data_IF_994555282670
#
_entry.id   IF_994555282670
#
_cell.length_a   1.000
_cell.length_b   1.000
_cell.length_c   1.000
_cell.angle_alpha   90.00
_cell.angle_beta   90.00
_cell.angle_gamma   90.00
#
_symmetry.space_group_name_H-M   'P 1'
#
loop_
_entity.id
_entity.type
_entity.pdbx_description
1 polymer ?
#
# COMPACT_ATOMS: atom_id res chain seq x y z
N UNK A 1 9.24 1.46 6.44
CA UNK A 1 8.03 2.41 7.32
C UNK A 1 6.77 2.70 6.18
N UNK A 2 5.82 2.77 6.25
CA UNK A 2 5.03 3.11 5.24
C UNK A 2 4.42 4.29 6.01
N UNK A 3 3.74 5.31 4.90
CA UNK A 3 2.63 6.53 5.19
C UNK A 3 1.53 6.25 4.05
N UNK A 4 0.48 6.03 4.31
CA UNK A 4 -0.57 6.36 3.49
C UNK A 4 -0.75 7.65 3.44
N UNK A 5 -1.46 7.55 1.76
CA UNK A 5 -1.81 9.01 1.61
C UNK A 5 -3.01 9.11 0.47
N UNK A 6 -3.71 10.14 0.46
CA UNK A 6 -4.58 10.01 -0.77
C UNK A 6 -4.36 11.82 -1.45
N UNK A 7 -5.03 11.74 -2.40
CA UNK A 7 -4.94 13.47 -3.04
C UNK A 7 -6.02 13.56 -3.02
N UNK A 8 -6.50 15.12 -2.38
CA UNK A 8 -7.93 15.50 -2.36
C UNK A 8 -7.39 17.05 -2.83
N UNK A 9 -8.22 17.27 -4.16
CA UNK A 9 -8.44 18.60 -5.03
C UNK A 9 -6.73 19.10 -5.08
N UNK A 10 -6.06 17.83 -6.27
CA UNK A 10 -4.67 18.08 -6.14
C UNK A 10 -3.83 18.25 -5.15
N UNK A 11 -4.39 18.54 -3.63
CA UNK A 11 -3.55 18.06 -2.46
C UNK A 11 -2.58 16.55 -1.65
N UNK A 12 -1.70 16.48 -1.44
CA UNK A 12 -1.65 15.24 -1.21
C UNK A 12 -1.91 15.34 0.80
N UNK A 13 -2.44 14.23 0.91
CA UNK A 13 -2.90 14.37 2.18
C UNK A 13 -2.35 12.90 2.77
N UNK A 14 -1.64 12.93 4.18
CA UNK A 14 -1.32 11.94 5.24
C UNK A 14 -2.56 11.66 5.78
N UNK A 15 -2.97 10.17 5.10
CA UNK A 15 -4.41 9.57 5.87
C UNK A 15 -4.57 9.05 7.51
N UNK A 16 -3.10 8.97 7.75
CA UNK A 16 -3.13 8.23 9.24
C UNK A 16 -3.45 9.52 10.42
N UNK A 17 -2.78 11.05 10.40
CA UNK A 17 -3.31 11.98 10.88
C UNK A 17 -4.36 12.29 10.76
N UNK A 18 -5.09 11.86 9.40
CA UNK A 18 -6.97 11.75 9.69
C UNK A 18 -7.70 11.33 10.48
N UNK A 19 -7.48 10.15 10.87
CA UNK A 19 -7.94 8.86 11.56
C UNK A 19 -9.40 8.82 11.14
N UNK A 20 -9.13 8.10 9.69
CA UNK A 20 -10.21 8.23 8.67
C UNK A 20 -11.77 7.12 9.66
N UNK A 21 -10.63 6.08 10.26
CA UNK A 21 -11.15 5.04 10.44
C UNK A 21 -11.72 5.54 12.68
N UNK A 22 -11.23 6.54 12.91
CA UNK A 22 -11.42 6.20 14.27
C UNK A 22 -10.76 5.74 15.41
N UNK A 23 -9.26 5.68 15.12
CA UNK A 23 -7.97 4.72 15.79
C UNK A 23 -7.58 5.82 16.87
N UNK A 24 -7.43 7.60 16.45
CA UNK A 24 -6.69 7.96 17.20
C UNK A 24 -7.57 8.35 18.19
N UNK A 25 -8.80 8.63 18.18
CA UNK A 25 -10.04 8.60 18.82
C UNK A 25 -10.74 7.39 19.98
N UNK A 26 -9.73 6.46 19.28
CA UNK A 26 -10.47 4.78 20.28
C UNK A 26 -11.83 4.50 20.16
N UNK A 27 -12.16 4.51 18.41
CA UNK A 27 -13.68 4.42 18.09
C UNK A 27 -14.00 2.72 18.45
N UNK A 28 -15.04 2.19 19.02
CA UNK A 28 -15.06 1.06 19.19
C UNK A 28 -13.41 -0.29 19.73
N UNK A 29 -12.52 1.21 20.47
CA UNK A 29 -11.57 -0.02 21.12
C UNK A 29 -10.69 -0.10 19.99
N UNK A 30 -10.78 0.77 18.87
CA UNK A 30 -9.35 0.44 17.98
C UNK A 30 -8.22 1.50 18.29
N UNK A 31 -7.18 1.00 18.29
CA UNK A 31 -5.66 1.89 18.48
C UNK A 31 -5.16 2.31 17.10
N UNK A 32 -4.25 3.20 17.34
CA UNK A 32 -3.18 3.62 16.21
C UNK A 32 -2.84 2.22 15.76
N UNK A 33 -2.31 2.63 14.53
CA UNK A 33 -1.71 1.66 13.72
C UNK A 33 -0.04 1.58 13.94
N UNK A 34 0.77 0.94 13.80
CA UNK A 34 2.46 1.30 13.43
C UNK A 34 2.43 1.09 12.04
N UNK A 35 3.36 2.24 11.78
CA UNK A 35 4.30 2.14 10.42
C UNK A 35 4.95 1.33 10.21
N UNK A 36 5.39 0.96 11.14
CA UNK A 36 6.84 -0.06 10.72
C UNK A 36 5.79 -1.78 10.13
N UNK A 37 6.19 -2.05 9.20
CA UNK A 37 5.52 -3.49 8.63
C UNK A 37 6.55 -3.88 8.38
N UNK A 38 6.48 -5.58 8.42
CA UNK A 38 7.53 -6.72 7.34
C UNK A 38 6.94 -6.68 6.61
N UNK A 39 7.41 -7.01 5.13
CA UNK A 39 7.11 -7.76 4.34
C UNK A 39 7.93 -8.85 4.20
N UNK A 40 7.33 -9.66 3.82
CA UNK A 40 7.92 -11.29 3.09
C UNK A 40 7.37 -11.74 1.82
N UNK A 41 8.43 -11.16 0.66
CA UNK A 41 8.58 -11.29 -0.93
C UNK A 41 8.44 -12.84 -1.00
N UNK A 42 7.52 -13.24 -2.06
CA UNK A 42 7.77 -14.66 -2.42
C UNK A 42 7.67 -14.36 -4.36
N UNK A 43 8.55 -14.87 -4.93
CA UNK A 43 8.08 -14.50 -6.42
C UNK A 43 9.24 -15.20 -7.39
N UNK A 44 8.70 -15.14 -8.23
CA UNK A 44 9.93 -15.94 -9.59
C UNK A 44 10.59 -14.60 -10.80
N UNK A 45 11.17 -15.06 -11.32
CA UNK A 45 11.89 -14.06 -12.11
C UNK A 45 12.71 -15.15 -13.36
N UNK A 46 12.78 -14.10 -14.94
CA UNK A 46 13.61 -15.27 -15.39
C UNK A 46 14.59 -13.79 -15.69
N UNK A 47 15.66 -14.42 -15.75
CA UNK A 47 16.93 -13.64 -16.40
C UNK A 47 17.39 -14.27 -17.45
N UNK A 48 17.79 -13.65 -18.85
CA UNK A 48 17.95 -13.70 -20.03
C UNK A 48 19.12 -13.31 -20.11
N UNK A 49 20.44 -13.69 -20.69
CA UNK A 49 21.53 -12.61 -21.31
C UNK A 49 21.98 -12.66 -22.35
N UNK A 50 21.84 -11.04 -22.75
CA UNK A 50 21.21 -11.00 -23.91
C UNK A 50 22.90 -10.81 -24.88
N UNK A 51 23.96 -10.68 -24.17
CA UNK A 51 25.06 -10.69 -24.91
C UNK A 51 26.13 -10.83 -23.48
N UNK A 52 27.45 -10.69 -23.46
CA UNK A 52 28.81 -10.78 -22.53
C UNK A 52 28.63 -9.29 -21.42
N UNK A 53 27.88 -8.69 -21.57
CA UNK A 53 27.74 -7.12 -21.35
C UNK A 53 25.97 -6.73 -20.45
N UNK A 54 25.26 -7.49 -21.36
CA UNK A 54 23.63 -6.74 -21.22
C UNK A 54 22.98 -7.36 -20.78
N UNK A 55 22.13 -7.85 -19.57
CA UNK A 55 21.04 -8.90 -19.35
C UNK A 55 19.86 -8.16 -19.33
N UNK A 56 18.55 -8.85 -19.28
CA UNK A 56 17.62 -8.36 -19.23
C UNK A 56 16.48 -9.38 -18.06
N UNK A 57 16.14 -9.27 -17.36
CA UNK A 57 15.16 -9.58 -16.29
C UNK A 57 13.72 -9.25 -16.29
N UNK A 58 12.98 -10.52 -15.85
CA UNK A 58 11.32 -9.85 -15.68
C UNK A 58 11.07 -10.80 -14.02
N UNK A 59 11.22 -10.14 -13.31
CA UNK A 59 10.21 -10.96 -12.31
C UNK A 59 9.17 -10.00 -11.76
N UNK A 60 7.90 -11.30 -11.32
CA UNK A 60 6.63 -11.03 -10.57
C UNK A 60 6.84 -11.48 -9.01
N UNK A 61 7.03 -10.58 -8.12
CA UNK A 61 6.95 -11.20 -6.37
C UNK A 61 5.60 -10.35 -5.76
N UNK A 62 4.79 -11.48 -5.21
CA UNK A 62 4.09 -11.54 -4.33
C UNK A 62 4.46 -10.79 -3.25
N UNK A 63 3.87 -9.52 -2.12
CA UNK A 63 4.45 -9.35 -0.60
C UNK A 63 3.33 -9.53 0.20
N UNK A 64 3.71 -10.55 1.22
CA UNK A 64 2.87 -10.69 2.52
C UNK A 64 3.48 -9.32 3.40
N UNK A 65 2.30 -8.61 4.27
CA UNK A 65 2.56 -7.97 4.77
C UNK A 65 2.32 -7.95 6.27
N UNK A 66 2.96 -7.60 7.55
CA UNK A 66 2.05 -7.99 9.00
C UNK A 66 1.51 -6.77 9.24
N UNK A 67 0.64 -5.70 8.45
CA UNK A 67 0.03 -4.53 8.73
C UNK A 67 -1.54 -4.83 7.68
N UNK A 68 -2.37 -4.55 8.34
CA UNK A 68 -3.93 -3.83 7.45
C UNK A 68 -4.15 -3.12 7.13
N UNK A 69 -3.09 -2.10 7.53
CA UNK A 69 -3.71 -0.51 7.30
C UNK A 69 -2.52 -0.05 6.18
N UNK A 70 -1.91 -0.61 5.16
CA UNK A 70 -1.01 -0.26 3.79
C UNK A 70 -1.63 1.24 3.40
N UNK A 71 -3.11 0.98 3.57
CA UNK A 71 -3.99 2.21 2.63
C UNK A 71 -4.70 2.84 3.70
N UNK A 72 -4.60 2.91 5.18
CA UNK A 72 -5.27 3.13 6.25
C UNK A 72 -6.95 2.97 6.00
N UNK A 73 -6.99 1.33 5.77
CA UNK A 73 -8.25 1.07 5.59
C UNK A 73 -8.14 -0.85 6.50
N UNK A 74 -9.34 -1.04 7.38
CA UNK A 74 -9.01 -2.25 7.88
C UNK A 74 -10.88 -2.85 8.26
N UNK A 75 -11.23 -1.42 8.93
CA UNK A 75 -12.37 -2.10 9.58
C UNK A 75 -13.86 -1.91 8.72
N UNK A 76 -14.33 -0.76 9.61
CA UNK A 76 -15.90 -0.01 9.15
C UNK A 76 -15.88 1.05 9.48
N UNK A 77 -16.61 1.65 8.45
CA UNK A 77 -16.94 3.28 8.80
C UNK A 77 -17.06 3.72 10.05
N UNK A 78 -16.73 4.70 10.21
CA UNK A 78 -17.52 5.74 10.94
C UNK A 78 -18.73 6.20 11.25
N UNK A 79 -18.51 6.89 9.98
CA UNK A 79 -19.44 8.08 9.48
C UNK A 79 -19.29 9.09 9.43
N UNK A 80 -20.26 9.64 8.36
CA UNK A 80 -19.64 11.05 8.12
C UNK A 80 -19.89 12.44 9.31
N UNK A 81 -20.79 12.03 10.24
CA UNK A 81 -21.25 12.90 11.37
C UNK A 81 -20.34 13.06 12.60
N UNK A 82 -18.99 11.88 12.13
CA UNK A 82 -17.98 12.17 13.26
C UNK A 82 -16.81 12.98 13.17
N UNK A 83 -17.19 13.80 12.28
CA UNK A 83 -16.49 14.28 11.01
C UNK A 83 -16.70 15.91 10.91
N UNK A 84 -15.48 17.10 11.30
CA UNK A 84 -15.59 18.01 10.91
C UNK A 84 -16.62 18.67 9.58
N UNK A 85 -17.33 19.33 8.96
CA UNK A 85 -18.17 19.46 8.02
C UNK A 85 -16.77 19.90 7.07
N UNK A 86 -16.79 19.22 5.57
CA UNK A 86 -16.02 18.99 4.61
C UNK A 86 -14.60 19.24 4.84
N UNK A 87 -14.30 18.76 6.10
CA UNK A 87 -13.00 18.60 6.41
C UNK A 87 -11.87 17.33 5.68
N UNK A 88 -11.05 17.33 5.12
CA UNK A 88 -10.31 16.52 4.73
C UNK A 88 -10.01 15.18 5.21
N UNK A 89 -10.46 14.61 6.06
CA UNK A 89 -10.92 13.55 7.23
C UNK A 89 -12.66 13.24 6.75
N UNK A 90 -13.43 13.96 6.88
CA UNK A 90 -14.94 13.50 6.53
C UNK A 90 -14.77 13.29 4.87
N UNK A 91 -14.17 14.03 4.05
CA UNK A 91 -14.07 13.52 2.77
C UNK A 91 -13.38 12.86 2.08
N UNK A 92 -12.45 12.39 3.20
CA UNK A 92 -11.47 10.92 2.68
C UNK A 92 -11.42 10.04 3.30
N UNK A 93 -12.49 9.75 4.32
CA UNK A 93 -13.11 8.20 4.66
C UNK A 93 -13.77 7.63 4.26
N UNK A 94 -14.87 8.69 3.34
CA UNK A 94 -15.85 8.14 2.04
C UNK A 94 -15.54 8.85 0.97
N UNK A 95 -15.37 8.10 -0.42
CA UNK A 95 -15.07 9.31 -1.71
C UNK A 95 -16.31 8.67 -2.60
N UNK A 96 -17.21 7.80 -2.21
CA UNK A 96 -18.30 7.61 -2.76
C UNK A 96 -19.47 8.64 -3.10
N UNK A 97 -19.39 10.11 -2.57
CA UNK A 97 -19.87 11.43 -3.38
C UNK A 97 -19.21 11.64 -4.66
N UNK A 98 -18.02 11.13 -5.08
CA UNK A 98 -17.41 11.70 -6.12
C UNK A 98 -18.55 11.01 -7.26
N UNK A 99 -18.79 10.11 -7.06
CA UNK A 99 -19.50 8.89 -8.23
C UNK A 99 -20.92 9.24 -8.01
N UNK A 100 -21.61 9.35 -7.16
CA UNK A 100 -23.00 8.92 -6.44
C UNK A 100 -23.22 9.99 -5.22
N UNK A 101 -23.29 11.48 -5.33
CA UNK A 101 -23.59 12.11 -4.10
C UNK A 101 -24.94 11.73 -3.21
N UNK A 102 -26.08 11.09 -3.90
CA UNK A 102 -27.11 10.95 -3.16
C UNK A 102 -27.49 9.09 -2.63
N UNK A 103 -26.32 8.63 -3.02
CA UNK A 103 -25.90 6.94 -2.22
C UNK A 103 -24.62 6.97 -1.94
N UNK A 104 -24.35 8.02 -0.44
CA UNK A 104 -22.79 7.92 -0.27
C UNK A 104 -22.97 6.09 0.64
N UNK A 105 -21.35 5.36 0.43
CA UNK A 105 -21.65 4.24 0.99
C UNK A 105 -20.76 3.93 2.19
N UNK A 106 -20.31 5.60 3.06
CA UNK A 106 -19.64 5.53 4.03
C UNK A 106 -20.56 5.55 5.36
N UNK A 107 -21.78 4.95 5.40
CA UNK A 107 -22.32 4.82 6.62
C UNK A 107 -21.62 3.95 7.93
N UNK A 108 -22.16 4.89 9.30
CA UNK A 108 -21.64 4.23 10.56
C UNK A 108 -21.69 2.78 10.82
N UNK A 109 -20.59 1.43 10.72
CA UNK A 109 -20.79 0.17 11.37
C UNK A 109 -20.96 -0.35 9.80
N UNK A 110 -20.97 0.44 8.62
CA UNK A 110 -20.77 -0.62 7.60
C UNK A 110 -19.67 -1.01 6.63
N UNK A 111 -19.00 -2.22 6.77
CA UNK A 111 -17.67 -2.89 5.95
C UNK A 111 -17.00 -1.71 5.34
N UNK A 112 -15.97 -1.40 5.84
CA UNK A 112 -14.53 -0.68 4.87
C UNK A 112 -13.49 -1.22 4.10
N UNK A 113 -13.20 -1.97 5.18
CA UNK A 113 -12.01 -3.29 4.59
C UNK A 113 -11.99 -4.81 5.69
N UNK A 114 -11.22 -5.13 5.30
CA UNK A 114 -11.73 -6.67 5.64
C UNK A 114 -10.31 -7.08 7.07
N UNK A 115 -11.00 -6.90 8.08
CA UNK A 115 -9.57 -6.69 9.25
C UNK A 115 -9.28 -8.07 9.65
N UNK A 116 -9.78 -9.16 9.24
CA UNK A 116 -9.00 -10.51 9.15
C UNK A 116 -7.83 -11.07 8.21
N UNK A 117 -7.61 -10.18 7.25
CA UNK A 117 -6.85 -10.41 6.20
C UNK A 117 -6.27 -9.43 6.44
N UNK A 118 -4.36 -9.80 6.47
CA UNK A 118 -3.45 -8.66 6.49
C UNK A 118 -3.36 -8.36 4.89
N UNK A 119 -2.82 -6.97 4.21
CA UNK A 119 -2.71 -6.50 3.29
C UNK A 119 -1.32 -7.01 2.51
N UNK A 120 -1.55 -6.86 1.26
CA UNK A 120 -1.01 -8.15 0.33
C UNK A 120 -0.48 -7.60 -1.02
N UNK A 121 0.68 -7.31 -1.68
CA UNK A 121 0.66 -6.65 -2.95
C UNK A 121 1.67 -7.51 -3.74
N UNK A 122 1.59 -7.18 -5.09
CA UNK A 122 2.28 -8.01 -6.32
C UNK A 122 3.22 -6.66 -6.79
N UNK A 123 4.07 -7.07 -7.38
CA UNK A 123 5.22 -6.19 -7.90
C UNK A 123 5.53 -6.95 -9.10
N UNK A 124 5.69 -6.60 -10.38
CA UNK A 124 5.70 -6.81 -11.53
C UNK A 124 7.50 -5.67 -11.88
N UNK A 125 8.47 -6.54 -12.63
CA UNK A 125 9.78 -5.87 -12.66
C UNK A 125 10.50 -6.18 -13.77
N UNK A 126 10.63 -5.13 -14.61
CA UNK A 126 11.51 -5.42 -15.20
C UNK A 126 12.81 -4.85 -15.67
N UNK A 127 13.76 -5.32 -15.44
CA UNK A 127 15.25 -5.42 -15.36
C UNK A 127 16.51 -5.27 -16.83
N UNK A 128 17.19 -3.82 -17.01
CA UNK A 128 18.26 -4.33 -17.91
C UNK A 128 19.72 -3.96 -17.41
N UNK A 129 19.95 -4.84 -17.73
CA UNK A 129 21.44 -4.52 -16.36
C UNK A 129 22.67 -4.52 -17.37
N UNK A 130 23.63 -3.78 -17.65
CA UNK A 130 24.62 -3.38 -18.38
C UNK A 130 26.06 -3.91 -17.46
N UNK A 131 26.56 -4.52 -17.82
CA UNK A 131 27.88 -5.17 -17.37
C UNK A 131 29.20 -3.69 -17.62
N UNK A 132 29.83 -3.14 -16.63
CA UNK A 132 30.44 -2.17 -17.04
C UNK A 132 32.30 -2.35 -16.88
N UNK A 133 32.32 -3.71 -16.05
CA UNK A 133 33.79 -4.17 -16.20
C UNK A 133 33.62 -5.89 -16.33
N UNK A 134 34.15 -6.76 -17.42
CA UNK A 134 33.94 -8.31 -17.43
C UNK A 134 35.29 -8.65 -16.13
N UNK A 135 34.55 -9.23 -15.66
CA UNK A 135 35.25 -10.25 -14.46
C UNK A 135 35.19 -11.92 -15.38
N UNK A 136 36.79 -12.08 -15.02
CA UNK A 136 36.79 -13.28 -15.69
C UNK A 136 37.37 -13.92 -14.35
N UNK A 137 36.51 -15.02 -14.18
CA UNK A 137 36.94 -15.59 -13.30
C UNK A 137 38.18 -16.29 -13.58
N UNK A 138 39.01 -16.27 -12.50
CA UNK A 138 40.66 -17.19 -12.59
C UNK A 138 40.37 -18.65 -12.30
N UNK A 139 40.55 -19.31 -14.03
CA UNK A 139 40.61 -20.21 -14.55
C UNK A 139 41.57 -21.29 -13.01
N UNK A 140 40.46 -22.28 -12.06
CA UNK A 140 41.68 -23.16 -11.78
C UNK A 140 42.61 -23.77 -12.31
N UNK A 141 43.60 -23.68 -12.03
CA UNK A 141 44.96 -24.12 -12.89
C UNK A 141 44.84 -25.13 -12.78
N UNK A 142 45.20 -26.35 -13.38
CA UNK A 142 45.59 -27.94 -13.45
C UNK A 142 47.07 -27.64 -12.80
#
# INVERSE_FOLDING_TARGET
TFYPYAYLNGKKEFLRPLDTEGQLIGYNGRKPYNTLAISIPLGVGIKYNINDRMNFSIEVAHRFTTTDYLDDVSTTYIGAGRFAPLSSAGLLQDRSYEIDPDNIIGVEGRQRGWSKQRDQYIIAEIGLTYNISRYKCPTAGN
#
